data_IF_966051544732
#
_entry.id   IF_966051544732
#
_cell.length_a   1.000
_cell.length_b   1.000
_cell.length_c   1.000
_cell.angle_alpha   90.00
_cell.angle_beta   90.00
_cell.angle_gamma   90.00
#
_symmetry.space_group_name_H-M   'P 1'
#
loop_
_entity.id
_entity.type
_entity.pdbx_description
1 polymer ?
#
# COMPACT_ATOMS: atom_id res chain seq x y z
N UNK A 1 -8.63 6.18 -15.76
CA UNK A 1 -7.49 6.60 -14.26
C UNK A 1 -7.40 5.85 -13.40
N UNK A 2 -6.83 4.87 -13.03
CA UNK A 2 -6.44 4.12 -11.54
C UNK A 2 -6.14 4.97 -10.51
N UNK A 3 -6.87 4.63 -9.06
CA UNK A 3 -6.42 5.23 -8.08
C UNK A 3 -5.82 3.87 -7.26
N UNK A 4 -4.49 4.26 -7.12
CA UNK A 4 -3.24 3.30 -6.70
C UNK A 4 -3.25 3.97 -5.31
N UNK A 5 -2.97 2.58 -4.25
CA UNK A 5 -2.45 2.80 -2.70
C UNK A 5 -1.56 1.69 -2.84
N UNK A 6 -0.26 2.17 -2.54
CA UNK A 6 0.90 1.12 -2.37
C UNK A 6 1.31 1.31 -0.82
N UNK A 7 1.31 -0.34 -0.49
CA UNK A 7 1.81 -0.52 0.71
C UNK A 7 3.48 -0.06 0.95
N UNK A 8 3.98 0.15 2.30
CA UNK A 8 5.00 0.21 3.09
C UNK A 8 6.25 -0.56 2.13
N UNK A 9 6.16 -1.99 2.22
CA UNK A 9 7.37 -2.44 1.13
C UNK A 9 7.14 -2.05 -0.34
N UNK A 10 6.34 -1.86 -0.92
CA UNK A 10 6.29 -1.33 -2.25
C UNK A 10 7.64 0.01 -2.59
N UNK A 11 7.81 0.95 -1.70
CA UNK A 11 8.96 2.18 -1.94
C UNK A 11 10.24 1.46 -1.80
N UNK A 12 10.57 0.30 -1.01
CA UNK A 12 12.14 -0.31 -0.90
C UNK A 12 11.92 -1.54 -2.43
N UNK A 13 11.12 -1.91 -2.94
CA UNK A 13 11.27 -2.27 -4.45
C UNK A 13 11.04 -1.22 -5.31
N UNK A 14 10.44 -0.06 -5.40
CA UNK A 14 10.39 0.94 -6.17
C UNK A 14 11.86 1.40 -6.22
N UNK A 15 12.88 1.62 -4.87
CA UNK A 15 13.92 2.14 -5.44
C UNK A 15 14.96 1.25 -6.06
N UNK A 16 14.86 -0.22 -5.38
CA UNK A 16 15.79 -1.42 -5.93
C UNK A 16 15.34 -1.36 -7.74
N UNK A 17 14.43 -1.51 -8.21
CA UNK A 17 13.98 -1.97 -9.82
C UNK A 17 13.37 -0.75 -10.45
N UNK A 18 13.00 0.49 -10.14
CA UNK A 18 12.60 1.11 -10.65
C UNK A 18 13.13 2.37 -10.78
N UNK A 19 13.80 3.41 -12.34
CA UNK A 19 14.38 4.79 -11.98
C UNK A 19 13.32 5.67 -11.70
N UNK A 20 13.83 6.67 -10.77
CA UNK A 20 12.52 7.53 -9.87
C UNK A 20 12.05 8.17 -11.20
N UNK A 21 12.78 8.39 -12.49
CA UNK A 21 12.49 8.72 -13.65
C UNK A 21 10.90 7.97 -14.54
N UNK A 22 11.12 6.77 -14.41
CA UNK A 22 9.68 6.00 -14.76
C UNK A 22 8.86 6.08 -13.69
N UNK A 23 8.37 6.82 -12.82
CA UNK A 23 7.69 6.76 -11.73
C UNK A 23 7.10 8.11 -12.18
N UNK A 24 7.79 9.11 -12.16
CA UNK A 24 7.50 10.49 -12.38
C UNK A 24 6.67 10.45 -14.15
N UNK A 25 7.09 9.80 -15.10
CA UNK A 25 6.15 9.66 -16.45
C UNK A 25 4.67 9.05 -16.24
N UNK A 26 4.90 8.37 -15.37
CA UNK A 26 3.87 7.12 -14.82
C UNK A 26 2.67 8.63 -14.54
N UNK A 27 3.19 8.77 -13.22
CA UNK A 27 2.49 9.80 -12.78
C UNK A 27 1.89 11.33 -13.88
N UNK A 28 2.71 11.73 -14.32
CA UNK A 28 2.34 12.45 -15.54
C UNK A 28 1.42 11.76 -16.65
N UNK A 29 1.75 10.97 -17.22
CA UNK A 29 0.40 10.72 -17.78
C UNK A 29 -0.92 10.34 -17.92
N UNK A 30 -1.15 10.41 -16.37
CA UNK A 30 -2.55 10.71 -16.16
C UNK A 30 -3.46 9.39 -15.87
N UNK A 31 -2.77 8.32 -16.22
CA UNK A 31 -2.98 6.90 -15.95
C UNK A 31 -3.13 6.51 -15.10
N UNK A 32 -2.65 6.82 -13.59
CA UNK A 32 -2.78 6.23 -12.30
C UNK A 32 -2.77 7.89 -11.36
N UNK A 33 -3.04 7.62 -10.52
CA UNK A 33 -3.05 8.66 -9.48
C UNK A 33 -2.69 7.63 -7.87
N UNK A 34 -1.73 8.43 -7.30
CA UNK A 34 -1.38 7.33 -6.18
C UNK A 34 -1.89 8.24 -5.12
N UNK A 35 -2.44 6.93 -4.04
CA UNK A 35 -2.52 7.85 -2.78
C UNK A 35 -2.08 6.96 -1.58
N UNK A 36 -1.99 7.91 -0.51
CA UNK A 36 -1.23 7.69 0.56
C UNK A 36 -1.59 7.65 1.78
N UNK A 37 -1.37 7.01 2.93
CA UNK A 37 -1.90 7.00 4.39
C UNK A 37 -1.03 7.20 5.22
N UNK A 38 -1.32 7.47 6.27
CA UNK A 38 -0.23 8.57 7.36
C UNK A 38 -0.03 7.29 7.76
N UNK A 39 -0.43 6.11 7.92
CA UNK A 39 0.01 4.75 8.56
C UNK A 39 1.60 4.75 7.76
N UNK A 40 1.34 4.50 6.64
CA UNK A 40 2.55 4.09 5.40
C UNK A 40 3.74 5.21 6.30
N UNK A 41 3.15 6.74 5.82
CA UNK A 41 4.38 7.16 6.41
C UNK A 41 5.32 7.08 7.34
N UNK A 42 4.37 7.04 8.39
CA UNK A 42 5.22 6.61 9.70
C UNK A 42 6.15 5.25 9.74
N UNK A 43 5.89 4.33 9.08
CA UNK A 43 6.41 3.35 8.82
C UNK A 43 7.35 3.30 8.49
N UNK A 44 7.73 4.20 6.77
CA UNK A 44 8.61 5.02 6.90
C UNK A 44 9.77 5.50 7.25
N UNK A 45 8.90 6.43 8.11
CA UNK A 45 9.46 7.36 9.02
C UNK A 45 10.36 6.31 10.28
N UNK A 46 10.15 5.45 10.63
CA UNK A 46 10.14 4.60 11.59
C UNK A 46 11.84 3.68 11.05
N UNK A 47 12.09 3.40 10.07
CA UNK A 47 13.55 3.00 9.34
C UNK A 47 14.16 3.62 9.55
N UNK A 48 15.62 2.60 10.32
CA UNK A 48 16.31 3.95 11.30
C UNK A 48 17.48 4.96 10.16
N UNK A 49 17.65 6.30 11.06
CA UNK A 49 17.92 7.41 10.69
C UNK A 49 20.04 6.68 9.79
N UNK A 50 20.47 5.94 10.38
CA UNK A 50 22.00 5.38 9.79
C UNK A 50 21.72 4.07 9.23
N UNK A 51 20.48 3.95 8.63
CA UNK A 51 20.38 2.81 7.87
C UNK A 51 21.26 3.06 6.26
N UNK A 52 22.41 2.62 5.76
CA UNK A 52 22.05 3.14 4.48
C UNK A 52 22.10 1.69 3.40
N UNK A 53 21.75 1.89 2.02
CA UNK A 53 21.54 0.64 1.18
C UNK A 53 22.63 0.73 -0.19
N UNK A 54 23.44 0.43 -0.62
CA UNK A 54 23.32 0.50 -2.02
C UNK A 54 22.40 -0.25 -3.05
N UNK A 55 21.77 1.04 -3.88
CA UNK A 55 21.28 0.47 -4.99
C UNK A 55 21.88 1.13 -6.39
N UNK A 56 21.93 0.16 -7.24
CA UNK A 56 22.66 0.16 -8.41
C UNK A 56 24.08 1.11 -8.41
N UNK A 57 25.25 0.42 -7.59
CA UNK A 57 26.50 0.49 -7.24
C UNK A 57 26.38 2.74 -6.26
N UNK A 58 25.27 3.29 -6.18
CA UNK A 58 24.88 4.08 -5.24
C UNK A 58 24.72 4.48 -4.22
N UNK A 59 25.53 5.01 -3.03
CA UNK A 59 25.00 4.66 -1.31
C UNK A 59 24.09 5.76 -0.92
N UNK A 60 22.47 5.15 -0.63
CA UNK A 60 21.40 5.89 -0.12
C UNK A 60 21.84 5.99 1.57
N UNK A 61 21.49 6.88 1.72
CA UNK A 61 20.58 6.79 3.32
C UNK A 61 18.73 6.92 2.94
N UNK A 62 18.68 5.27 3.69
CA UNK A 62 17.41 4.67 3.35
C UNK A 62 15.86 5.24 3.87
N UNK A 63 16.19 5.81 4.88
CA UNK A 63 15.16 6.56 5.21
C UNK A 63 14.34 7.78 4.41
N UNK A 64 15.27 9.01 4.72
CA UNK A 64 15.21 9.76 3.63
C UNK A 64 14.94 9.50 2.10
N UNK A 65 15.74 8.34 1.68
CA UNK A 65 14.99 8.38 0.06
C UNK A 65 13.78 7.39 0.21
N UNK A 66 12.88 6.81 1.06
CA UNK A 66 11.99 6.49 0.51
C UNK A 66 10.75 7.34 1.18
N UNK A 67 11.20 8.11 1.84
CA UNK A 67 10.52 9.21 2.13
C UNK A 67 10.15 10.41 1.22
N UNK A 68 11.38 10.50 0.73
CA UNK A 68 10.99 11.72 -0.99
C UNK A 68 10.88 10.50 -1.66
N UNK A 69 10.51 9.41 -2.21
CA UNK A 69 9.79 8.65 -3.13
C UNK A 69 8.33 9.04 -2.68
N UNK A 70 8.39 8.85 -1.39
CA UNK A 70 6.51 8.77 -1.22
C UNK A 70 6.23 10.03 -1.09
N UNK A 71 6.91 11.11 -0.99
CA UNK A 71 6.42 12.87 -1.40
C UNK A 71 6.10 12.92 -2.59
N UNK A 72 7.37 12.24 -3.51
CA UNK A 72 7.31 12.50 -5.03
C UNK A 72 5.73 11.93 -5.41
N UNK A 73 5.55 10.74 -5.09
CA UNK A 73 4.49 9.74 -5.64
C UNK A 73 3.13 10.24 -4.96
N UNK A 74 3.25 10.79 -3.71
CA UNK A 74 1.74 10.88 -3.20
C UNK A 74 1.39 12.41 -3.31
N UNK A 75 2.14 13.18 -3.03
CA UNK A 75 2.11 14.66 -3.25
C UNK A 75 0.98 15.10 -2.24
N UNK A 76 0.24 15.53 -2.38
CA UNK A 76 -1.33 15.91 -1.88
C UNK A 76 -2.49 15.13 -1.56
N UNK A 77 -2.45 13.58 -2.05
CA UNK A 77 -3.31 12.40 -1.69
C UNK A 77 -3.06 11.33 -1.03
N UNK A 78 -3.26 12.29 0.37
CA UNK A 78 -2.82 11.60 1.54
C UNK A 78 -4.03 11.41 2.13
N UNK A 79 -4.27 10.53 2.97
CA UNK A 79 -5.83 10.16 3.82
C UNK A 79 -4.89 10.05 5.27
N UNK A 80 -6.07 10.43 6.45
CA UNK A 80 -6.05 10.26 7.24
C UNK A 80 -6.53 9.09 7.93
N UNK A 81 -6.43 8.49 9.06
CA UNK A 81 -7.26 7.83 9.54
C UNK A 81 -8.06 7.93 10.96
N UNK A 82 -9.59 7.86 10.38
CA UNK A 82 -10.51 8.13 10.92
C UNK A 82 -11.04 7.42 12.34
N UNK A 83 -12.58 7.94 12.87
CA UNK A 83 -13.24 6.49 13.50
C UNK A 83 -13.77 5.27 12.62
N UNK A 84 -14.07 5.90 11.10
CA UNK A 84 -14.49 5.25 10.70
C UNK A 84 -13.71 4.21 9.85
N UNK A 85 -12.26 4.70 9.31
CA UNK A 85 -10.90 3.48 9.23
C UNK A 85 -10.73 2.45 10.04
N UNK A 86 -10.96 3.04 11.46
CA UNK A 86 -10.89 1.92 12.69
C UNK A 86 -11.63 1.45 13.10
N UNK A 87 -13.31 1.30 12.60
CA UNK A 87 -14.08 0.76 13.08
C UNK A 87 -14.39 -0.74 11.72
N UNK A 88 -14.17 -0.16 10.53
CA UNK A 88 -14.37 -1.62 9.44
C UNK A 88 -12.48 -2.15 9.79
N UNK A 89 -11.71 -1.86 10.14
CA UNK A 89 -10.16 -2.71 10.69
C UNK A 89 -10.28 -3.74 11.59
N UNK A 90 -11.30 -2.65 12.44
CA UNK A 90 -11.70 -3.61 13.99
C UNK A 90 -12.48 -4.96 13.26
N UNK A 91 -13.71 -4.96 12.42
CA UNK A 91 -14.55 -5.47 12.05
C UNK A 91 -13.66 -6.54 11.23
N UNK A 92 -13.08 -6.36 10.50
CA UNK A 92 -11.79 -7.12 9.49
C UNK A 92 -11.37 -7.67 10.43
N UNK A 93 -10.54 -8.08 11.47
CA UNK A 93 -10.04 -8.45 12.62
C UNK A 93 -10.60 -9.54 13.22
N UNK A 94 -11.88 -8.92 13.51
CA UNK A 94 -13.28 -10.27 14.35
C UNK A 94 -13.57 -11.00 13.22
N UNK A 95 -13.77 -10.54 11.94
CA UNK A 95 -13.73 -11.62 10.57
C UNK A 95 -12.64 -12.52 10.33
N UNK A 96 -11.35 -11.88 10.72
CA UNK A 96 -10.20 -12.76 10.37
C UNK A 96 -9.91 -13.79 11.43
N UNK A 97 -9.99 -13.24 13.03
CA UNK A 97 -10.02 -14.46 14.12
C UNK A 97 -11.10 -15.13 14.21
N UNK A 98 -12.76 -14.93 13.70
CA UNK A 98 -13.44 -16.24 13.23
C UNK A 98 -12.91 -16.99 12.34
N UNK A 99 -12.10 -16.80 11.30
CA UNK A 99 -11.53 -17.46 10.24
C UNK A 99 -10.03 -18.37 10.55
N UNK A 100 -9.93 -18.21 11.66
CA UNK A 100 -8.66 -18.68 12.40
C UNK A 100 -7.85 -17.98 12.25
N UNK A 101 -7.32 -16.75 12.15
CA UNK A 101 -6.33 -16.14 11.12
C UNK A 101 -5.33 -16.22 12.70
N UNK A 102 -4.07 -16.25 12.25
CA UNK A 102 -3.29 -16.83 13.59
C UNK A 102 -2.64 -15.35 13.98
N UNK A 103 -2.25 -14.00 13.44
CA UNK A 103 -1.74 -12.89 13.96
C UNK A 103 -2.46 -12.80 14.65
N UNK A 104 -1.49 -12.08 15.58
CA UNK A 104 -2.10 -11.09 16.84
C UNK A 104 -2.60 -10.02 16.17
N UNK A 105 -3.65 -8.83 17.09
CA UNK A 105 -4.23 -7.91 16.44
C UNK A 105 -3.00 -6.83 15.90
N UNK A 106 -2.15 -6.32 17.23
CA UNK A 106 -0.78 -5.63 17.19
C UNK A 106 0.26 -5.64 15.61
N UNK A 107 -0.04 -7.11 15.02
CA UNK A 107 0.71 -7.75 13.84
C UNK A 107 0.04 -7.21 12.85
N UNK A 108 -1.17 -7.09 12.97
CA UNK A 108 -2.24 -7.02 11.86
C UNK A 108 -2.98 -5.60 11.72
N UNK A 109 -3.13 -4.97 12.17
CA UNK A 109 -4.25 -3.56 12.52
C UNK A 109 -4.05 -2.73 11.40
N UNK A 110 -2.62 -2.66 11.40
CA UNK A 110 -2.18 -1.50 10.32
C UNK A 110 -2.84 -2.17 9.29
N UNK A 111 -2.55 -3.21 8.56
CA UNK A 111 -2.60 -3.56 7.50
C UNK A 111 -4.36 -3.36 7.13
N UNK A 112 -4.97 -4.24 8.47
CA UNK A 112 -6.34 -4.10 8.11
C UNK A 112 -6.99 -2.06 8.28
N UNK A 113 -6.47 -1.44 8.82
CA UNK A 113 -6.63 -0.46 8.45
C UNK A 113 -5.86 0.36 6.91
N UNK A 114 -5.34 0.04 6.66
CA UNK A 114 -4.55 0.58 5.01
C UNK A 114 -5.62 -0.41 4.20
N UNK A 115 -5.97 -1.19 4.33
CA UNK A 115 -6.80 -2.01 3.24
C UNK A 115 -8.74 -1.27 3.43
N UNK A 116 -8.97 -1.25 4.81
CA UNK A 116 -10.66 -0.20 5.31
C UNK A 116 -10.48 1.54 4.71
N UNK A 117 -8.81 1.76 4.75
CA UNK A 117 -8.75 3.12 4.10
C UNK A 117 -9.17 3.04 2.46
N UNK A 118 -8.40 1.51 1.72
CA UNK A 118 -8.75 1.78 0.27
C UNK A 118 -9.84 1.77 0.15
N UNK A 119 -10.72 0.49 0.89
CA UNK A 119 -11.92 0.30 0.86
C UNK A 119 -12.63 1.43 0.47
N UNK A 120 -13.13 2.40 1.72
CA UNK A 120 -13.60 3.58 2.24
C UNK A 120 -13.29 4.77 1.23
N UNK A 121 -12.39 4.80 0.49
CA UNK A 121 -11.82 6.16 -0.88
C UNK A 121 -11.66 5.10 -1.77
N UNK A 122 -12.67 4.32 -2.16
CA UNK A 122 -13.26 3.25 -3.62
C UNK A 122 -11.45 3.78 -4.56
N UNK A 123 -10.33 2.83 -3.42
CA UNK A 123 -8.99 2.60 -4.29
C UNK A 123 -9.28 1.87 -5.24
N UNK A 124 -9.01 2.01 -6.83
CA UNK A 124 -9.44 0.77 -7.49
C UNK A 124 -8.03 -0.90 -7.32
N UNK A 125 -6.99 -0.35 -6.56
CA UNK A 125 -5.70 -1.41 -6.47
C UNK A 125 -4.74 -0.90 -5.24
N UNK A 126 -4.65 -1.65 -4.64
CA UNK A 126 -3.50 -1.84 -3.53
C UNK A 126 -2.57 -2.81 -3.93
N UNK A 127 -1.36 -2.31 -3.69
CA UNK A 127 -0.29 -2.71 -4.13
C UNK A 127 0.59 -3.62 -2.87
N UNK A 128 0.80 -4.77 -2.66
CA UNK A 128 1.42 -4.90 -1.76
C UNK A 128 1.88 -6.46 -2.35
N UNK A 129 3.01 -7.21 -1.43
CA UNK A 129 3.36 -8.55 -1.03
C UNK A 129 3.55 -9.16 -0.17
N UNK A 130 2.68 -8.10 0.92
CA UNK A 130 2.79 -9.22 1.97
C UNK A 130 1.65 -10.05 2.29
N UNK A 131 2.08 -11.71 1.43
CA UNK A 131 1.15 -12.47 1.70
C UNK A 131 1.14 -13.28 3.23
N UNK A 132 1.86 -12.46 4.01
CA UNK A 132 1.91 -13.28 5.45
C UNK A 132 0.66 -12.56 6.42
N UNK A 133 0.51 -11.61 6.27
CA UNK A 133 -0.78 -10.69 6.58
C UNK A 133 -1.91 -10.11 6.10
N UNK A 134 -1.69 -8.94 5.31
CA UNK A 134 -2.61 -8.00 4.55
C UNK A 134 -3.27 -9.25 3.42
N UNK A 135 -2.09 -9.98 2.80
CA UNK A 135 -2.64 -11.19 1.42
C UNK A 135 -2.80 -12.14 1.89
N UNK A 136 -2.85 -12.86 2.90
CA UNK A 136 -2.93 -13.85 3.21
C UNK A 136 -4.70 -14.19 3.19
N UNK A 137 -4.90 -15.47 2.87
CA UNK A 137 -6.35 -16.66 2.79
C UNK A 137 -7.28 -15.79 3.63
N UNK A 138 -6.97 -16.00 4.55
CA UNK A 138 -8.05 -15.50 5.78
C UNK A 138 -8.44 -14.00 6.22
N UNK A 139 -7.52 -13.04 5.61
CA UNK A 139 -7.53 -11.54 5.86
C UNK A 139 -8.39 -11.39 4.20
N UNK A 140 -8.40 -12.09 3.16
CA UNK A 140 -8.90 -11.80 2.04
C UNK A 140 -9.97 -12.19 2.23
N UNK A 141 -10.51 -13.01 2.73
CA UNK A 141 -12.01 -13.56 3.03
C UNK A 141 -12.34 -12.53 4.45
N UNK A 142 -11.58 -12.07 4.87
CA UNK A 142 -12.15 -11.11 6.12
C UNK A 142 -12.91 -9.84 5.43
N UNK A 143 -12.03 -9.40 4.57
CA UNK A 143 -12.76 -8.05 3.68
C UNK A 143 -13.53 -8.06 2.83
N UNK A 144 -13.67 -9.68 2.10
CA UNK A 144 -15.01 -9.84 1.31
C UNK A 144 -16.09 -9.76 1.84
N UNK A 145 -16.23 -10.51 3.24
CA UNK A 145 -17.21 -10.63 4.30
C UNK A 145 -17.96 -9.58 4.71
N UNK A 146 -16.81 -8.25 5.22
CA UNK A 146 -16.91 -7.30 5.78
C UNK A 146 -17.57 -6.29 4.95
N UNK A 147 -17.22 -6.60 3.81
CA UNK A 147 -17.19 -5.19 2.43
C UNK A 147 -18.88 -5.73 2.35
N UNK A 148 -18.84 -6.76 2.00
CA UNK A 148 -20.39 -7.53 1.11
C UNK A 148 -21.28 -7.03 1.88
N UNK A 149 -21.31 -7.17 3.27
CA UNK A 149 -22.07 -6.67 4.69
C UNK A 149 -22.20 -5.58 4.55
N UNK A 150 -21.89 -4.62 4.34
CA UNK A 150 -21.56 -2.80 4.24
C UNK A 150 -21.83 -2.15 2.31
N UNK A 151 -21.93 -3.11 1.85
CA UNK A 151 -22.19 -2.78 0.32
C UNK A 151 -20.76 -2.06 -0.12
N UNK A 152 -19.68 -2.67 -0.11
CA UNK A 152 -18.26 -1.78 -0.49
C UNK A 152 -17.48 -2.49 -0.88
N UNK A 153 -17.14 -2.12 -1.93
CA UNK A 153 -15.87 -2.63 -3.00
C UNK A 153 -14.95 -3.12 -2.33
N UNK A 154 -14.29 -3.74 -2.46
CA UNK A 154 -12.73 -4.80 -2.03
C UNK A 154 -11.67 -4.02 -3.11
N UNK A 155 -10.92 -3.37 -3.00
CA UNK A 155 -9.73 -3.11 -3.99
C UNK A 155 -9.12 -4.52 -4.49
N UNK A 156 -8.62 -4.34 -5.77
CA UNK A 156 -7.63 -5.44 -6.60
C UNK A 156 -6.38 -5.43 -5.73
N UNK A 157 -6.09 -6.29 -5.44
CA UNK A 157 -4.32 -6.90 -4.43
C UNK A 157 -3.51 -6.99 -6.00
N UNK A 158 -2.68 -6.47 -5.97
CA UNK A 158 -1.55 -6.80 -7.20
C UNK A 158 -0.01 -6.85 -6.62
N UNK A 159 0.69 -8.05 -6.55
CA UNK A 159 2.18 -7.71 -6.19
C UNK A 159 2.93 -6.67 -7.39
N UNK A 160 3.98 -6.14 -6.50
CA UNK A 160 4.99 -5.35 -7.26
C UNK A 160 5.16 -5.67 -8.76
N UNK A 161 5.04 -7.06 -9.52
CA UNK A 161 5.75 -7.37 -10.68
C UNK A 161 4.59 -6.89 -11.50
N UNK A 162 3.56 -7.96 -10.72
CA UNK A 162 2.09 -7.31 -11.49
C UNK A 162 1.93 -5.94 -12.10
N UNK A 163 2.20 -5.51 -10.74
CA UNK A 163 2.44 -3.70 -10.98
C UNK A 163 3.10 -3.11 -12.00
N UNK A 164 4.23 -3.68 -12.01
CA UNK A 164 5.64 -3.09 -13.34
C UNK A 164 4.98 -3.99 -14.83
N UNK A 165 4.28 -4.87 -14.95
CA UNK A 165 3.58 -5.03 -15.62
C UNK A 165 2.51 -4.56 -16.45
N UNK A 166 1.71 -3.98 -15.45
CA UNK A 166 0.32 -2.58 -15.26
C UNK A 166 1.34 -2.04 -16.16
N UNK A 167 1.99 -1.28 -15.65
CA UNK A 167 2.82 0.20 -16.21
C UNK A 167 3.72 -0.04 -17.29
N UNK A 168 4.00 -0.97 -17.96
CA UNK A 168 4.37 -1.18 -19.13
C UNK A 168 3.25 -0.86 -20.17
N UNK A 169 1.63 -1.53 -19.69
CA UNK A 169 0.66 -1.60 -20.57
C UNK A 169 0.11 -0.29 -20.77
N UNK A 170 0.80 0.40 -20.24
CA UNK A 170 0.29 2.40 -20.27
C UNK A 170 1.75 2.19 -20.90
N UNK A 171 1.23 3.01 -22.16
CA UNK A 171 2.52 3.44 -23.40
C UNK A 171 2.98 4.78 -22.76
N UNK A 172 3.74 4.52 -22.27
CA UNK A 172 4.66 5.79 -21.39
C UNK A 172 5.65 6.56 -22.69
N UNK A 173 5.09 6.53 -23.71
CA UNK A 173 5.77 7.36 -24.79
C UNK A 173 6.71 8.99 -24.54
#
# INVERSE_FOLDING_TARGET
>A
MKRVLPDTNFYELMLKYLEVEKIRKVKESGAIVFYGIDIIRKELRATPKTKVEVVRNELFKLRSTLLLVYDLLIGRHQYGIDSKINQYADNYYIAYKVLKGKATREEIINDFRIVACATIHNIDILVSDDNKTMLSQESKKAYTSVNNIHKLTTPNFIGFEEFKRFLRGVKLD
#
